data_IF_479844848862
#
_entry.id   IF_479844848862
#
_cell.length_a   1.000
_cell.length_b   1.000
_cell.length_c   1.000
_cell.angle_alpha   90.00
_cell.angle_beta   90.00
_cell.angle_gamma   90.00
#
_symmetry.space_group_name_H-M   'P 1'
#
loop_
_entity.id
_entity.type
_entity.pdbx_description
1 polymer ?
#
# COMPACT_ATOMS: atom_id res chain seq x y z
N UNK A 1 -29.92 -31.87 4.06
CA UNK A 1 -28.83 -31.75 3.45
C UNK A 1 -29.04 -30.34 3.54
N UNK A 2 -27.25 -30.43 3.77
CA UNK A 2 -27.01 -28.61 3.98
C UNK A 2 -26.43 -28.27 2.47
N UNK A 3 -27.09 -26.98 2.38
CA UNK A 3 -26.54 -26.14 0.82
C UNK A 3 -25.18 -26.19 1.03
N UNK A 4 -24.76 -25.98 -0.42
CA UNK A 4 -23.43 -25.82 -0.82
C UNK A 4 -23.16 -24.57 -0.49
N UNK A 5 -22.10 -24.48 0.75
CA UNK A 5 -21.36 -22.92 0.97
C UNK A 5 -21.04 -22.54 -0.44
N UNK A 6 -21.96 -21.11 -0.70
CA UNK A 6 -21.69 -20.19 -1.88
C UNK A 6 -19.90 -20.05 -2.49
N UNK A 7 -19.99 -20.18 -3.56
CA UNK A 7 -18.59 -20.57 -4.33
C UNK A 7 -17.74 -19.55 -3.90
N UNK A 8 -17.15 -19.30 -2.78
CA UNK A 8 -16.22 -18.07 -2.43
C UNK A 8 -15.40 -17.98 -3.06
N UNK A 9 -14.84 -18.36 -4.38
CA UNK A 9 -13.89 -18.22 -4.81
C UNK A 9 -13.65 -16.70 -5.78
N UNK A 10 -12.79 -15.93 -4.98
CA UNK A 10 -12.16 -14.86 -4.85
C UNK A 10 -11.95 -15.18 -6.64
N UNK A 11 -12.90 -14.04 -7.50
CA UNK A 11 -12.51 -13.79 -9.36
C UNK A 11 -11.15 -13.27 -9.00
N UNK A 12 -10.14 -13.93 -8.99
CA UNK A 12 -8.67 -13.72 -9.56
C UNK A 12 -8.41 -12.34 -10.52
N UNK A 13 -9.33 -12.71 -11.54
CA UNK A 13 -9.31 -11.50 -12.32
C UNK A 13 -9.69 -10.03 -12.38
N UNK A 14 -10.89 -10.42 -11.28
CA UNK A 14 -11.67 -9.03 -10.75
C UNK A 14 -10.52 -8.80 -9.85
N UNK A 15 -9.95 -9.50 -8.31
CA UNK A 15 -8.91 -8.65 -7.77
C UNK A 15 -7.95 -7.71 -8.63
N UNK A 16 -7.03 -8.58 -9.43
CA UNK A 16 -6.13 -7.97 -9.97
C UNK A 16 -6.50 -6.58 -10.69
N UNK A 17 -7.46 -7.14 -11.53
CA UNK A 17 -7.82 -5.26 -12.28
C UNK A 17 -8.44 -4.50 -11.41
N UNK A 18 -8.80 -4.37 -10.03
CA UNK A 18 -9.45 -3.56 -9.42
C UNK A 18 -8.24 -2.84 -8.82
N UNK A 19 -6.97 -3.87 -8.23
CA UNK A 19 -5.79 -3.05 -7.75
C UNK A 19 -5.09 -2.70 -8.93
N UNK A 20 -5.16 -2.66 -10.25
CA UNK A 20 -4.50 -2.46 -11.42
C UNK A 20 -5.26 -0.71 -11.69
N UNK A 21 -6.39 -1.26 -11.76
CA UNK A 21 -7.20 0.42 -11.79
C UNK A 21 -6.85 1.28 -10.87
N UNK A 22 -7.00 0.75 -9.45
CA UNK A 22 -6.38 1.72 -8.39
C UNK A 22 -5.14 2.24 -8.38
N UNK A 23 -3.97 1.84 -8.60
CA UNK A 23 -2.71 2.13 -9.16
C UNK A 23 -2.46 3.09 -10.43
N UNK A 24 -3.08 2.61 -10.91
CA UNK A 24 -3.16 3.85 -12.45
C UNK A 24 -3.97 5.40 -12.06
N UNK A 25 -4.81 5.01 -11.58
CA UNK A 25 -5.55 6.34 -11.02
C UNK A 25 -5.04 6.92 -9.78
N UNK A 26 -4.24 6.38 -9.30
CA UNK A 26 -3.12 7.17 -8.16
C UNK A 26 -2.06 8.12 -9.04
N UNK A 27 -1.02 7.04 -9.78
CA UNK A 27 -0.44 7.92 -10.76
C UNK A 27 -1.19 8.82 -11.87
N UNK A 28 -2.14 8.62 -12.01
CA UNK A 28 -2.74 9.84 -12.76
C UNK A 28 -3.02 11.42 -11.90
N UNK A 29 -3.42 11.08 -10.31
CA UNK A 29 -3.54 12.08 -9.72
C UNK A 29 -1.93 12.51 -9.15
N UNK A 30 -0.45 12.14 -9.37
CA UNK A 30 0.62 12.19 -9.11
C UNK A 30 0.65 13.22 -10.36
N UNK A 31 0.69 12.44 -11.85
CA UNK A 31 0.92 13.22 -12.99
C UNK A 31 0.62 14.43 -12.58
N UNK A 32 -0.88 14.79 -12.53
CA UNK A 32 -1.41 15.91 -12.20
C UNK A 32 -0.80 16.90 -11.14
N UNK A 33 -0.05 16.69 -10.15
CA UNK A 33 0.26 16.89 -8.79
C UNK A 33 -0.95 17.28 -7.87
N UNK A 34 -1.54 16.55 -8.23
CA UNK A 34 -2.68 16.66 -6.76
C UNK A 34 -2.06 15.68 -5.66
N UNK A 35 -1.01 14.81 -5.76
CA UNK A 35 -0.02 14.17 -4.42
C UNK A 35 1.40 13.63 -4.64
N UNK A 36 2.19 14.08 -3.96
CA UNK A 36 4.08 13.20 -3.91
C UNK A 36 3.68 12.02 -3.96
N UNK A 37 3.89 11.28 -4.75
CA UNK A 37 4.55 9.35 -4.42
C UNK A 37 5.49 9.20 -5.90
N UNK A 38 6.64 8.84 -5.15
CA UNK A 38 7.82 8.75 -6.06
C UNK A 38 7.87 7.41 -6.12
N UNK A 39 6.99 6.35 -5.81
CA UNK A 39 7.27 5.36 -6.06
C UNK A 39 6.08 4.56 -6.95
N UNK A 40 4.89 5.16 -6.88
CA UNK A 40 3.69 4.72 -7.71
C UNK A 40 3.86 4.53 -9.35
N UNK A 41 4.87 4.66 -9.49
CA UNK A 41 4.79 4.36 -11.07
C UNK A 41 5.82 3.41 -11.56
N UNK A 42 6.33 2.59 -10.48
CA UNK A 42 7.00 1.42 -10.23
C UNK A 42 5.79 -0.02 -10.58
N UNK A 43 4.88 0.66 -10.12
CA UNK A 43 3.53 -0.57 -10.03
C UNK A 43 2.54 -0.55 -10.96
N UNK A 44 2.73 0.48 -12.09
CA UNK A 44 1.87 0.54 -13.04
C UNK A 44 2.55 0.08 -14.64
N UNK A 45 2.01 -0.60 -14.93
CA UNK A 45 2.45 -1.61 -16.58
C UNK A 45 2.29 0.00 -17.49
N UNK A 46 0.60 0.12 -17.40
CA UNK A 46 0.02 1.25 -18.50
C UNK A 46 -0.47 2.75 -17.58
N UNK A 47 -0.03 3.35 -17.84
CA UNK A 47 -0.42 4.83 -16.89
C UNK A 47 -2.01 5.33 -17.94
N UNK A 48 -2.70 5.67 -17.25
CA UNK A 48 -3.77 6.35 -17.70
C UNK A 48 -3.98 7.63 -17.15
N UNK A 49 -4.93 8.41 -18.11
CA UNK A 49 -5.53 9.73 -17.44
C UNK A 49 -6.60 9.67 -17.35
N UNK A 50 -6.97 9.67 -15.69
CA UNK A 50 -8.65 10.18 -15.35
C UNK A 50 -9.13 11.48 -15.33
N UNK A 51 -10.61 11.64 -15.17
CA UNK A 51 -11.24 12.28 -15.14
C UNK A 51 -10.88 13.21 -14.04
N UNK A 52 -10.80 15.02 -14.05
CA UNK A 52 -10.93 16.09 -12.82
C UNK A 52 -11.24 15.27 -11.24
N UNK A 53 -12.85 14.97 -11.61
CA UNK A 53 -13.44 14.37 -10.58
C UNK A 53 -12.92 13.05 -10.06
N UNK A 54 -12.51 12.30 -10.85
CA UNK A 54 -11.68 11.03 -10.46
C UNK A 54 -10.59 11.47 -9.52
N UNK A 55 -9.29 12.15 -10.05
CA UNK A 55 -8.75 12.87 -9.35
C UNK A 55 -8.81 13.40 -8.41
N UNK A 56 -9.79 13.89 -7.72
CA UNK A 56 -9.86 15.28 -6.91
C UNK A 56 -10.33 13.80 -5.95
N UNK A 57 -11.34 12.84 -6.33
CA UNK A 57 -11.92 11.88 -5.12
C UNK A 57 -10.78 10.83 -4.33
N UNK A 58 -9.62 10.89 -5.74
CA UNK A 58 -7.92 10.03 -5.18
C UNK A 58 -7.78 11.11 -4.04
N UNK A 59 -7.38 11.77 -4.35
CA UNK A 59 -6.88 12.85 -3.79
C UNK A 59 -6.75 13.15 -2.43
N UNK A 60 -8.54 13.48 -2.25
CA UNK A 60 -9.22 13.30 -0.72
C UNK A 60 -8.67 11.92 -0.26
N UNK A 61 -8.94 11.01 -0.50
CA UNK A 61 -8.88 9.60 -0.22
C UNK A 61 -7.61 9.60 0.80
N UNK A 62 -6.41 9.86 -0.40
CA UNK A 62 -5.19 10.29 0.04
C UNK A 62 -5.03 11.04 1.43
N UNK A 63 -5.37 12.11 0.97
CA UNK A 63 -5.21 13.49 1.86
C UNK A 63 -5.69 12.64 3.32
N UNK A 64 -7.01 12.24 3.20
CA UNK A 64 -7.34 11.70 5.00
C UNK A 64 -6.68 10.88 5.61
N UNK A 65 -6.78 9.89 4.59
CA UNK A 65 -5.55 8.61 5.26
C UNK A 65 -3.72 8.91 5.66
N UNK A 66 -3.57 9.92 5.06
CA UNK A 66 -1.87 10.46 5.37
C UNK A 66 -1.89 11.18 6.43
N UNK A 67 -3.64 12.05 6.84
CA UNK A 67 -3.78 12.77 8.34
C UNK A 67 -3.88 12.30 9.08
N UNK A 68 -4.79 11.10 8.96
CA UNK A 68 -4.87 9.93 10.26
C UNK A 68 -3.43 9.12 10.77
N UNK A 69 -2.71 8.91 9.72
CA UNK A 69 -1.72 7.97 9.68
C UNK A 69 -0.80 9.20 10.42
N UNK A 70 0.05 10.10 9.52
CA UNK A 70 0.49 11.44 10.59
C UNK A 70 0.45 11.02 11.69
N UNK A 71 -0.75 11.79 12.47
CA UNK A 71 -1.94 11.35 13.29
C UNK A 71 -1.52 10.11 14.77
N UNK A 72 -1.66 9.46 13.86
CA UNK A 72 -1.24 8.07 14.84
C UNK A 72 0.09 8.01 14.93
N UNK A 73 1.20 8.22 13.93
CA UNK A 73 2.74 8.19 14.26
C UNK A 73 3.48 8.84 15.05
N UNK A 74 2.41 10.55 15.58
CA UNK A 74 3.41 11.35 16.27
C UNK A 74 2.15 11.35 17.26
N UNK A 75 1.11 10.40 17.96
CA UNK A 75 1.35 10.26 18.94
C UNK A 75 1.84 9.81 20.13
N UNK A 76 1.95 10.52 21.03
CA UNK A 76 3.20 10.26 22.11
C UNK A 76 1.88 9.37 23.15
N UNK A 77 2.16 8.20 23.29
CA UNK A 77 1.45 7.55 24.92
C UNK A 77 2.16 7.46 25.73
N UNK A 78 2.30 8.36 26.70
CA UNK A 78 2.44 8.76 28.12
C UNK A 78 2.40 7.36 29.02
N UNK A 79 3.22 5.96 28.59
CA UNK A 79 3.10 5.16 29.54
C UNK A 79 4.60 5.53 30.74
N UNK A 80 4.03 5.08 31.58
CA UNK A 80 4.89 6.16 32.96
C UNK A 80 6.37 5.29 33.20
N UNK A 81 6.98 5.59 31.88
CA UNK A 81 8.66 4.69 32.15
C UNK A 81 8.88 4.12 30.91
N UNK A 82 9.89 5.00 30.26
CA UNK A 82 10.92 4.85 29.22
C UNK A 82 11.01 4.39 27.77
N UNK A 83 10.41 4.46 26.72
CA UNK A 83 10.66 4.97 25.73
C UNK A 83 9.88 5.37 24.77
N UNK A 84 10.20 5.57 23.54
CA UNK A 84 9.57 5.89 22.46
C UNK A 84 8.39 4.71 21.85
N UNK A 85 7.01 5.14 22.36
CA UNK A 85 6.14 3.41 21.94
C UNK A 85 6.48 3.24 20.81
N UNK A 86 6.41 1.95 20.15
CA UNK A 86 6.58 1.33 18.75
C UNK A 86 5.40 0.91 18.55
N UNK A 87 5.13 1.49 17.22
CA UNK A 87 4.14 1.72 16.31
C UNK A 87 4.03 0.63 15.70
N UNK A 88 2.94 0.19 15.61
CA UNK A 88 2.60 -0.58 14.44
C UNK A 88 1.31 -0.42 13.07
N UNK A 89 1.60 -0.68 12.06
CA UNK A 89 0.75 -0.43 10.78
C UNK A 89 0.08 -1.77 9.82
N UNK A 90 -1.26 -2.50 10.07
CA UNK A 90 -1.42 -3.20 9.21
C UNK A 90 -2.77 -3.04 8.40
N UNK A 91 -1.67 -2.87 6.85
CA UNK A 91 -2.67 -2.66 5.36
C UNK A 91 -3.73 -3.31 5.40
N UNK A 92 -4.98 -3.38 5.14
CA UNK A 92 -5.31 -4.97 4.54
C UNK A 92 -5.87 -4.50 3.36
N UNK A 93 -6.03 -5.58 2.13
CA UNK A 93 -5.89 -5.11 0.78
C UNK A 93 -5.09 -3.93 0.44
N UNK A 94 -4.05 -3.91 0.82
CA UNK A 94 -2.80 -3.27 0.33
C UNK A 94 -2.65 -2.85 -1.06
N UNK A 95 -3.02 -3.78 -2.10
CA UNK A 95 -2.58 -3.72 -3.42
C UNK A 95 -1.27 -3.41 -3.30
N UNK A 96 -0.88 -2.73 -3.93
CA UNK A 96 0.26 -1.86 -4.63
C UNK A 96 0.33 -0.75 -4.11
N UNK A 97 -0.23 -0.42 -2.80
CA UNK A 97 0.36 0.81 -1.65
C UNK A 97 1.41 0.73 -1.42
N UNK A 98 2.11 2.47 -1.80
CA UNK A 98 3.20 3.05 -1.40
C UNK A 98 3.21 3.73 -0.39
N UNK A 99 2.94 3.06 0.88
CA UNK A 99 2.66 4.55 1.99
C UNK A 99 3.91 4.05 3.02
N UNK A 100 4.21 2.68 2.71
CA UNK A 100 5.36 2.41 3.71
C UNK A 100 6.57 3.42 2.89
N UNK A 101 6.77 3.17 1.77
CA UNK A 101 8.22 3.67 1.45
C UNK A 101 7.94 5.67 1.26
N UNK A 102 7.12 5.82 1.01
CA UNK A 102 7.25 7.31 1.44
C UNK A 102 7.30 7.96 2.79
N UNK A 103 6.58 6.90 3.79
CA UNK A 103 6.78 7.29 4.80
C UNK A 103 8.09 6.37 6.06
N UNK A 104 9.16 6.09 4.72
CA UNK A 104 10.56 5.88 5.11
C UNK A 104 11.19 7.20 4.79
N UNK A 105 10.91 7.49 3.45
CA UNK A 105 11.71 8.86 2.89
C UNK A 105 11.31 9.88 4.10
N UNK A 106 10.03 10.06 4.43
CA UNK A 106 10.08 11.13 5.80
C UNK A 106 10.20 10.87 6.97
N UNK A 107 11.25 9.74 6.89
CA UNK A 107 11.75 9.39 8.10
C UNK A 107 10.70 9.34 9.32
N UNK A 108 9.66 8.86 8.89
CA UNK A 108 8.42 8.53 9.98
C UNK A 108 7.82 6.84 9.79
N UNK A 109 8.64 5.99 9.20
CA UNK A 109 8.12 4.71 9.02
C UNK A 109 7.73 4.33 10.72
N UNK A 110 6.79 3.00 10.72
CA UNK A 110 6.45 2.62 11.97
C UNK A 110 6.95 1.59 12.14
N UNK A 111 7.79 1.39 13.41
CA UNK A 111 8.58 0.34 13.78
C UNK A 111 8.20 -1.08 12.97
N UNK A 112 6.79 -1.20 12.62
CA UNK A 112 6.36 -2.51 12.08
C UNK A 112 5.42 -1.98 11.05
N UNK A 113 5.57 -2.39 9.76
CA UNK A 113 4.79 -1.97 8.33
C UNK A 113 3.91 -3.97 7.66
N UNK A 114 3.25 -3.83 8.12
CA UNK A 114 2.74 -5.49 7.43
C UNK A 114 1.47 -5.10 6.24
N UNK A 115 1.75 -5.46 5.47
CA UNK A 115 0.48 -5.58 4.18
C UNK A 115 -0.32 -6.90 3.70
N UNK A 116 -1.55 -6.56 3.99
CA UNK A 116 -2.35 -8.45 3.77
C UNK A 116 -2.77 -7.73 2.27
N UNK A 117 -2.87 -9.08 1.37
CA UNK A 117 -3.80 -8.89 -0.08
C UNK A 117 -3.79 -10.71 -0.28
N UNK A 118 -4.10 -10.85 -1.25
CA UNK A 118 -4.64 -12.02 -2.06
C UNK A 118 -3.15 -12.69 -2.60
N UNK A 119 -2.63 -13.91 -2.49
CA UNK A 119 -1.56 -13.99 -3.14
C UNK A 119 -1.06 -13.76 -4.17
N UNK A 120 -2.04 -13.56 -5.61
CA UNK A 120 -1.97 -13.07 -6.60
C UNK A 120 -0.99 -11.53 -7.05
N UNK A 121 -1.86 -10.90 -5.64
CA UNK A 121 -1.28 -9.43 -5.68
C UNK A 121 -0.28 -8.91 -4.89
N UNK A 122 -0.02 -10.23 -3.57
CA UNK A 122 1.59 -9.94 -3.30
C UNK A 122 2.34 -10.05 -3.67
N UNK A 123 2.35 -11.73 -4.45
CA UNK A 123 3.84 -11.77 -5.19
C UNK A 123 4.26 -11.11 -6.30
N UNK A 124 3.06 -10.46 -6.96
CA UNK A 124 3.41 -9.49 -7.80
C UNK A 124 3.68 -8.53 -7.39
N UNK A 125 3.61 -7.53 -6.20
CA UNK A 125 4.19 -6.64 -5.71
C UNK A 125 5.62 -7.01 -4.83
N UNK A 126 5.94 -8.37 -4.76
CA UNK A 126 7.11 -8.43 -4.02
C UNK A 126 8.07 -8.73 -5.26
N UNK A 127 8.00 -9.54 -6.39
CA UNK A 127 8.22 -9.47 -7.69
C UNK A 127 8.91 -7.77 -7.83
N UNK A 128 8.40 -7.02 -8.07
CA UNK A 128 8.33 -5.54 -8.15
C UNK A 128 9.33 -5.23 -7.35
N UNK A 129 8.99 -5.40 -5.98
CA UNK A 129 9.95 -5.18 -5.15
C UNK A 129 11.62 -5.37 -5.17
N UNK A 130 11.72 -6.61 -5.40
CA UNK A 130 12.83 -7.14 -5.50
C UNK A 130 13.66 -6.75 -6.77
N UNK A 131 12.53 -6.29 -8.02
CA UNK A 131 13.09 -5.76 -9.11
C UNK A 131 13.78 -4.30 -9.07
N UNK A 132 13.15 -3.67 -8.67
CA UNK A 132 13.18 -2.05 -8.52
C UNK A 132 14.40 -1.56 -7.05
N UNK A 133 15.77 -1.40 -7.61
CA UNK A 133 16.57 -0.97 -6.41
C UNK A 133 15.94 0.31 -5.67
N UNK A 134 15.09 0.74 -6.04
CA UNK A 134 14.63 1.95 -5.57
C UNK A 134 13.46 1.62 -4.13
N UNK A 135 12.95 0.47 -4.36
CA UNK A 135 11.51 -0.39 -3.55
C UNK A 135 13.09 -1.30 -2.78
N UNK A 136 13.57 -1.71 -3.06
CA UNK A 136 14.61 -3.26 -2.37
C UNK A 136 15.39 -2.35 -1.01
N UNK A 137 15.81 -1.57 -1.75
CA UNK A 137 16.67 -0.54 -0.94
C UNK A 137 15.98 0.12 0.43
N UNK A 138 14.76 0.44 0.32
CA UNK A 138 14.01 0.89 1.37
C UNK A 138 13.63 -0.18 2.07
N UNK A 139 13.59 -1.15 1.84
CA UNK A 139 13.05 -2.68 2.64
C UNK A 139 14.27 -3.07 3.46
N UNK A 140 14.36 -3.38 4.50
CA UNK A 140 15.39 -3.69 5.26
C UNK A 140 15.54 -5.30 5.18
N UNK A 141 17.09 -5.60 5.90
CA UNK A 141 17.51 -6.94 5.89
C UNK A 141 16.11 -8.16 6.45
N UNK A 142 15.57 -7.35 7.51
CA UNK A 142 14.58 -8.09 8.31
C UNK A 142 12.70 -8.18 7.53
N UNK A 143 12.93 -7.76 6.34
CA UNK A 143 12.34 -7.66 5.51
C UNK A 143 11.84 -9.29 5.02
N UNK A 144 10.31 -9.81 5.56
CA UNK A 144 9.12 -10.72 5.30
C UNK A 144 8.66 -10.96 4.27
N UNK A 145 9.17 -11.73 2.94
CA UNK A 145 7.68 -11.50 2.21
C UNK A 145 7.21 -13.29 2.01
N UNK A 146 5.96 -13.07 2.49
CA UNK A 146 5.35 -14.42 2.57
C UNK A 146 5.00 -15.11 1.05
N UNK A 147 5.93 -15.73 0.98
CA UNK A 147 5.59 -16.55 -0.52
C UNK A 147 4.41 -17.94 -0.04
N UNK A 148 3.80 -17.96 -0.19
CA UNK A 148 2.53 -18.82 -0.16
C UNK A 148 3.15 -19.98 -1.17
N UNK A 149 2.84 -21.10 -0.39
CA UNK A 149 3.18 -22.54 -0.44
C UNK A 149 2.26 -22.63 -1.79
N UNK A 150 2.53 -23.28 -3.31
CA UNK A 150 2.54 -23.68 -4.09
C UNK A 150 1.35 -25.06 -4.02
#
# INVERSE_FOLDING_TARGET
MARPMADWRSNRAAVQGTNDDASASKLSCVKKGYMKDDYVYLFVKRPVRRSPIINRGYFARYAAVRKLLHQFLNCEVNTDGQGNTKKQILSLGAGFDTTYFQLQDEGKAPYLYVELDFIEVTSKKAALIETYSQLRDKVGETASISQGKN
#
